data_IF_836585550859
#
_entry.id   IF_836585550859
#
_cell.length_a   1.000
_cell.length_b   1.000
_cell.length_c   1.000
_cell.angle_alpha   90.00
_cell.angle_beta   90.00
_cell.angle_gamma   90.00
#
_symmetry.space_group_name_H-M   'P 1'
#
loop_
_entity.id
_entity.type
_entity.pdbx_description
1 polymer ?
#
# COMPACT_ATOMS: atom_id res chain seq x y z
N UNK A 1 21.90 58.46 -11.97
CA UNK A 1 20.41 57.69 -12.35
C UNK A 1 20.71 56.42 -11.76
N UNK A 2 20.89 56.65 -10.23
CA UNK A 2 20.78 55.39 -9.11
C UNK A 2 20.06 55.18 -8.11
N UNK A 3 19.38 56.03 -7.36
CA UNK A 3 19.09 56.74 -6.37
C UNK A 3 17.25 56.44 -5.68
N UNK A 4 16.97 55.96 -7.42
CA UNK A 4 15.17 55.25 -7.03
C UNK A 4 14.54 54.29 -7.16
N UNK A 5 15.41 53.59 -7.60
CA UNK A 5 14.92 52.09 -7.74
C UNK A 5 15.23 50.87 -6.40
N UNK A 6 15.90 52.12 -5.36
CA UNK A 6 15.82 50.95 -4.18
C UNK A 6 14.93 51.02 -3.13
N UNK A 7 14.06 52.85 -3.12
CA UNK A 7 12.73 52.63 -2.57
C UNK A 7 11.79 51.87 -2.55
N UNK A 8 11.30 51.33 -3.77
CA UNK A 8 10.11 50.44 -4.59
C UNK A 8 10.35 48.88 -4.23
N UNK A 9 11.81 48.86 -3.62
CA UNK A 9 11.46 47.28 -3.26
C UNK A 9 11.19 46.99 -1.90
N UNK A 10 11.59 47.91 -1.24
CA UNK A 10 11.52 47.57 0.46
C UNK A 10 9.94 48.15 0.67
N UNK A 11 9.11 48.74 0.14
CA UNK A 11 8.07 49.05 0.04
C UNK A 11 6.88 47.71 0.05
N UNK A 12 7.43 47.05 -0.96
CA UNK A 12 6.27 46.07 -1.52
C UNK A 12 6.91 44.48 -0.27
N UNK A 13 7.90 44.45 0.13
CA UNK A 13 8.21 43.59 0.93
C UNK A 13 7.69 43.55 2.53
N UNK A 14 7.39 44.84 2.85
CA UNK A 14 6.70 45.01 4.29
C UNK A 14 5.18 45.11 3.81
N UNK A 15 4.65 44.58 2.65
CA UNK A 15 3.06 44.59 2.75
C UNK A 15 2.95 43.35 2.25
N UNK A 16 3.71 42.48 2.07
CA UNK A 16 3.26 40.70 1.80
C UNK A 16 3.84 39.90 3.39
N UNK A 17 4.57 40.66 4.19
CA UNK A 17 4.44 40.26 5.42
C UNK A 17 3.25 40.07 6.62
N UNK A 18 2.37 41.36 6.28
CA UNK A 18 1.44 41.63 7.22
C UNK A 18 0.33 41.10 6.66
N UNK A 19 0.13 40.20 5.93
CA UNK A 19 -1.36 39.94 5.50
C UNK A 19 -1.18 38.61 5.63
N UNK A 20 0.34 37.51 5.85
CA UNK A 20 0.23 36.19 6.27
C UNK A 20 0.15 36.35 7.87
N UNK A 21 -0.10 37.02 8.27
CA UNK A 21 -0.27 37.12 9.92
C UNK A 21 -1.33 37.13 10.66
N UNK A 22 -2.64 37.77 9.81
CA UNK A 22 -4.16 37.87 9.96
C UNK A 22 -4.66 36.28 9.38
N UNK A 23 -4.26 35.77 7.99
CA UNK A 23 -4.73 34.90 8.08
C UNK A 23 -4.48 33.60 8.95
N UNK A 24 -3.76 33.33 10.17
CA UNK A 24 -3.31 32.57 10.86
C UNK A 24 -4.27 32.39 12.30
N UNK A 25 -4.30 34.09 12.30
CA UNK A 25 -5.45 34.17 13.20
C UNK A 25 -6.87 34.26 13.15
N UNK A 26 -7.41 34.27 12.15
CA UNK A 26 -8.89 33.58 11.62
C UNK A 26 -9.36 32.22 11.32
N UNK A 27 -7.52 31.72 11.47
CA UNK A 27 -7.73 29.66 11.37
C UNK A 27 -7.85 29.16 12.70
N UNK A 28 -7.25 30.01 13.73
CA UNK A 28 -7.40 29.34 14.85
C UNK A 28 -8.68 29.73 15.64
N UNK A 29 -9.39 30.82 15.04
CA UNK A 29 -10.73 31.28 16.04
C UNK A 29 -11.74 30.31 14.90
N UNK A 30 -11.78 30.04 13.74
CA UNK A 30 -12.57 29.26 13.07
C UNK A 30 -12.53 27.28 13.33
N UNK A 31 -11.42 26.89 13.90
CA UNK A 31 -11.26 25.71 14.47
C UNK A 31 -11.67 25.86 15.77
N UNK A 32 -11.61 26.96 17.32
CA UNK A 32 -11.89 26.22 18.23
C UNK A 32 -13.87 26.81 17.94
N UNK A 33 -13.90 27.85 16.77
CA UNK A 33 -16.25 28.11 17.07
C UNK A 33 -16.19 26.37 16.44
N UNK A 34 -15.55 25.81 15.37
CA UNK A 34 -15.96 24.08 14.81
C UNK A 34 -16.14 23.09 15.75
N UNK A 35 -14.89 23.72 16.88
CA UNK A 35 -14.44 22.00 17.54
C UNK A 35 -15.68 22.31 18.61
N UNK A 36 -15.61 23.43 19.23
CA UNK A 36 -17.29 23.39 20.41
C UNK A 36 -18.40 22.84 19.61
N UNK A 37 -19.03 23.08 18.53
CA UNK A 37 -20.15 22.88 18.04
C UNK A 37 -20.05 21.79 17.45
N UNK A 38 -18.96 20.64 17.41
CA UNK A 38 -18.67 19.57 16.92
C UNK A 38 -19.19 18.73 18.24
N UNK A 39 -18.01 18.66 19.29
CA UNK A 39 -18.18 18.79 20.72
C UNK A 39 -19.58 18.52 21.32
N UNK A 40 -20.09 19.33 21.24
CA UNK A 40 -21.69 19.72 21.66
C UNK A 40 -22.74 19.20 20.91
N UNK A 41 -22.63 18.97 19.59
CA UNK A 41 -23.51 17.93 18.79
C UNK A 41 -22.93 16.06 19.12
N UNK A 42 -21.93 16.31 19.47
CA UNK A 42 -20.93 14.70 19.79
C UNK A 42 -21.50 14.28 21.17
N UNK A 43 -22.01 15.02 21.56
CA UNK A 43 -22.50 14.77 23.52
C UNK A 43 -24.15 14.69 23.51
N UNK A 44 -24.77 15.06 22.63
CA UNK A 44 -26.38 15.21 22.72
C UNK A 44 -26.21 13.60 21.18
N UNK A 45 -25.54 12.88 20.84
CA UNK A 45 -25.43 11.85 20.45
C UNK A 45 -24.43 10.95 20.73
N UNK A 46 -24.69 10.29 21.67
CA UNK A 46 -23.36 8.91 22.53
C UNK A 46 -23.02 8.58 21.99
N UNK A 47 -21.61 7.92 22.47
CA UNK A 47 -20.82 6.98 21.17
C UNK A 47 -21.24 6.07 20.26
N UNK A 48 -22.43 5.02 20.65
CA UNK A 48 -23.08 4.54 20.17
C UNK A 48 -23.44 4.56 18.66
N UNK A 49 -23.53 6.17 17.77
CA UNK A 49 -23.98 6.61 16.70
C UNK A 49 -22.59 6.26 16.13
N UNK A 50 -21.75 6.08 16.59
CA UNK A 50 -20.41 5.97 15.73
C UNK A 50 -20.06 4.85 15.14
N UNK A 51 -20.83 3.34 15.99
CA UNK A 51 -20.81 2.42 15.55
C UNK A 51 -21.43 1.93 14.10
N UNK A 52 -22.72 2.26 13.93
CA UNK A 52 -23.57 2.19 12.97
C UNK A 52 -22.82 2.82 11.56
N UNK A 53 -22.80 4.08 10.95
CA UNK A 53 -22.00 4.54 10.59
C UNK A 53 -20.86 3.90 10.12
N UNK A 54 -20.27 3.47 11.11
CA UNK A 54 -18.48 2.85 10.35
C UNK A 54 -19.04 1.43 9.95
N UNK A 55 -20.14 1.00 10.20
CA UNK A 55 -20.67 -0.59 9.71
C UNK A 55 -21.75 -0.42 8.48
N UNK A 56 -21.93 1.34 8.27
CA UNK A 56 -23.15 1.13 6.70
C UNK A 56 -21.97 1.40 5.68
N UNK A 57 -20.76 2.45 6.14
CA UNK A 57 -19.66 2.94 4.63
C UNK A 57 -19.25 1.90 4.34
N UNK A 58 -18.45 0.73 5.32
CA UNK A 58 -17.80 -0.61 4.52
C UNK A 58 -18.17 -1.30 3.91
N UNK A 59 -19.87 -1.58 4.17
CA UNK A 59 -20.92 -2.60 3.22
C UNK A 59 -21.34 -1.95 2.01
N UNK A 60 -21.34 -0.62 2.16
CA UNK A 60 -21.74 0.18 0.49
C UNK A 60 -20.22 0.20 -0.61
N UNK A 61 -19.08 0.11 -0.09
CA UNK A 61 -18.35 0.64 -1.02
C UNK A 61 -18.01 -1.08 -1.51
N UNK A 62 -17.51 -1.88 -0.81
CA UNK A 62 -17.47 -3.40 -1.08
C UNK A 62 -18.08 -4.18 -2.05
N UNK A 63 -19.06 -3.71 -2.15
CA UNK A 63 -20.71 -4.18 -2.98
C UNK A 63 -20.21 -3.66 -4.37
N UNK A 64 -19.70 -2.45 -4.62
CA UNK A 64 -19.70 -1.79 -5.88
C UNK A 64 -18.37 -2.21 -6.39
N UNK A 65 -17.41 -2.02 -5.81
CA UNK A 65 -16.24 -3.04 -6.26
C UNK A 65 -16.28 -4.10 -7.58
N UNK A 66 -17.50 -5.18 -6.99
CA UNK A 66 -17.79 -6.49 -7.57
C UNK A 66 -18.48 -6.37 -8.47
N UNK A 67 -19.10 -5.40 -9.04
CA UNK A 67 -19.75 -4.91 -9.96
C UNK A 67 -19.12 -4.35 -11.19
N UNK A 68 -18.18 -3.55 -11.28
CA UNK A 68 -17.47 -3.12 -12.43
C UNK A 68 -16.37 -4.11 -13.84
N UNK A 69 -17.34 -4.11 -14.71
CA UNK A 69 -16.94 -4.57 -15.63
C UNK A 69 -15.45 -4.93 -16.12
N UNK A 70 -15.28 -6.05 -16.42
CA UNK A 70 -13.73 -6.31 -16.68
C UNK A 70 -13.06 -5.36 -17.62
N UNK A 71 -13.72 -4.63 -18.87
CA UNK A 71 -13.74 -4.57 -19.77
C UNK A 71 -13.16 -2.61 -19.12
N UNK A 72 -12.99 -2.26 -18.54
CA UNK A 72 -12.99 -0.71 -17.88
C UNK A 72 -11.54 -0.91 -16.76
N UNK A 73 -11.46 -2.03 -16.11
CA UNK A 73 -10.24 -2.36 -15.63
C UNK A 73 -9.17 -2.53 -16.29
N UNK A 74 -9.55 -3.42 -17.55
CA UNK A 74 -8.49 -3.44 -18.31
C UNK A 74 -8.32 -1.93 -19.10
N UNK A 75 -9.66 -0.89 -19.46
CA UNK A 75 -9.49 0.50 -20.13
C UNK A 75 -8.65 1.03 -18.98
N UNK A 76 -8.71 1.08 -17.59
CA UNK A 76 -8.23 1.38 -16.90
C UNK A 76 -6.64 1.42 -16.94
N UNK A 77 -5.81 0.06 -16.31
CA UNK A 77 -5.27 -0.83 -16.41
C UNK A 77 -4.16 -0.16 -18.13
N UNK A 78 -4.95 -0.09 -18.76
CA UNK A 78 -3.83 0.40 -19.95
C UNK A 78 -3.68 2.04 -20.13
N UNK A 79 -4.55 3.33 -19.57
CA UNK A 79 -4.36 4.36 -18.93
C UNK A 79 -3.54 4.45 -17.89
N UNK A 80 -3.18 3.83 -16.89
CA UNK A 80 -2.14 3.82 -15.79
C UNK A 80 -0.76 2.97 -16.40
N UNK A 81 -0.65 2.88 -17.59
CA UNK A 81 0.83 2.48 -18.45
C UNK A 81 1.06 3.44 -19.33
N UNK A 82 0.08 4.24 -19.77
CA UNK A 82 0.49 5.26 -20.46
C UNK A 82 0.93 6.42 -19.84
N UNK A 83 0.17 6.53 -18.63
CA UNK A 83 0.79 7.54 -17.51
C UNK A 83 1.81 7.31 -17.12
N UNK A 84 3.08 6.26 -17.33
CA UNK A 84 3.79 5.90 -17.05
C UNK A 84 4.67 6.43 -18.26
N UNK A 85 4.75 6.92 -19.23
CA UNK A 85 5.39 7.49 -20.27
C UNK A 85 5.92 9.07 -20.29
N UNK A 86 5.09 9.95 -19.30
CA UNK A 86 5.62 10.78 -18.84
C UNK A 86 6.60 11.17 -17.58
N UNK A 87 6.35 9.81 -16.85
CA UNK A 87 7.73 9.77 -15.86
C UNK A 87 8.46 9.18 -16.30
N UNK A 88 8.49 8.13 -16.98
CA UNK A 88 9.93 7.71 -18.08
C UNK A 88 10.57 8.77 -18.61
N UNK A 89 10.04 9.77 -19.19
CA UNK A 89 10.26 10.84 -19.81
C UNK A 89 11.27 12.06 -19.26
N UNK A 90 10.58 12.42 -18.24
CA UNK A 90 11.10 12.69 -16.98
C UNK A 90 12.54 12.47 -16.59
N UNK A 91 12.40 11.03 -15.84
CA UNK A 91 13.81 10.50 -15.52
C UNK A 91 14.74 10.46 -17.00
N UNK A 92 14.43 10.25 -17.53
CA UNK A 92 14.77 10.35 -19.02
C UNK A 92 15.90 11.89 -19.08
N UNK A 93 14.82 12.71 -18.76
CA UNK A 93 15.89 14.32 -18.74
C UNK A 93 16.83 14.34 -18.21
N UNK A 94 16.28 13.92 -16.16
CA UNK A 94 17.43 13.90 -15.11
C UNK A 94 18.45 12.99 -15.79
N UNK A 95 18.61 11.99 -15.87
CA UNK A 95 19.70 11.40 -16.46
C UNK A 95 20.25 11.77 -17.56
N UNK A 96 20.23 12.51 -18.66
CA UNK A 96 20.71 13.02 -19.83
C UNK A 96 21.04 14.24 -19.07
N UNK A 97 20.45 15.35 -18.39
CA UNK A 97 21.38 16.06 -17.38
C UNK A 97 22.45 16.08 -16.50
N UNK A 98 22.41 14.61 -15.78
CA UNK A 98 23.59 13.84 -15.28
C UNK A 98 24.78 13.64 -15.72
N UNK A 99 24.22 13.07 -17.08
CA UNK A 99 25.76 12.87 -18.26
C UNK A 99 26.04 14.20 -18.38
N UNK A 100 25.86 14.93 -18.80
CA UNK A 100 26.34 16.38 -18.85
C UNK A 100 27.16 17.12 -17.48
N UNK A 101 26.29 17.26 -16.92
CA UNK A 101 27.30 17.60 -15.20
C UNK A 101 28.30 16.33 -14.79
N UNK A 102 28.30 14.89 -15.27
CA UNK A 102 29.73 14.40 -15.11
C UNK A 102 30.75 14.67 -16.04
N UNK A 103 30.19 14.97 -17.59
CA UNK A 103 31.09 15.19 -18.48
C UNK A 103 32.01 16.61 -18.39
N UNK A 104 31.20 17.81 -17.53
CA UNK A 104 31.86 18.93 -17.11
C UNK A 104 32.97 18.45 -15.86
N UNK A 105 32.39 17.43 -15.19
CA UNK A 105 33.28 17.56 -14.46
C UNK A 105 34.67 16.79 -14.40
N UNK A 106 34.31 15.62 -15.49
CA UNK A 106 35.40 14.92 -16.48
C UNK A 106 36.59 16.10 -16.70
N UNK A 107 35.95 16.65 -17.40
CA UNK A 107 36.41 17.84 -18.08
C UNK A 107 37.74 18.72 -17.14
N UNK A 108 36.57 19.18 -15.99
CA UNK A 108 37.27 19.86 -15.22
C UNK A 108 38.76 18.96 -14.32
N UNK A 109 38.82 17.87 -13.99
CA UNK A 109 39.39 16.92 -13.33
C UNK A 109 40.60 16.87 -14.55
N UNK A 110 40.09 16.31 -15.51
CA UNK A 110 41.35 16.49 -16.37
C UNK A 110 42.02 17.95 -16.81
N UNK A 111 41.44 18.97 -16.60
CA UNK A 111 42.33 20.46 -16.82
C UNK A 111 42.96 20.24 -15.33
N UNK A 112 42.19 20.19 -14.41
CA UNK A 112 43.35 20.14 -12.87
C UNK A 112 44.63 19.41 -13.32
N UNK A 113 44.60 17.85 -13.67
CA UNK A 113 45.35 17.34 -13.90
C UNK A 113 46.73 17.94 -14.80
N UNK A 114 46.26 18.49 -15.96
CA UNK A 114 47.12 19.17 -16.99
C UNK A 114 47.84 20.07 -16.54
N UNK A 115 47.28 20.78 -15.18
CA UNK A 115 47.81 22.32 -14.45
C UNK A 115 48.67 21.05 -13.47
N UNK A 116 48.31 19.96 -12.43
CA UNK A 116 49.11 19.65 -11.48
C UNK A 116 50.48 19.06 -12.27
N UNK A 117 49.98 18.60 -13.68
CA UNK A 117 51.40 17.68 -14.31
C UNK A 117 52.43 19.00 -14.45
N UNK A 118 52.38 20.27 -14.53
CA UNK A 118 52.84 21.26 -15.27
C UNK A 118 53.72 21.56 -14.09
N UNK A 119 52.62 22.26 -12.72
CA UNK A 119 52.92 22.64 -11.51
C UNK A 119 54.22 21.63 -11.16
N UNK A 120 53.97 20.36 -10.45
CA UNK A 120 54.82 19.29 -10.34
C UNK A 120 56.25 19.00 -11.63
N UNK A 121 56.19 19.94 -12.41
CA UNK A 121 57.40 20.28 -13.27
C UNK A 121 58.20 21.07 -13.07
N UNK A 122 57.26 22.05 -12.47
CA UNK A 122 58.25 23.49 -12.09
C UNK A 122 58.70 23.29 -10.54
N UNK A 123 57.94 22.19 -9.74
CA UNK A 123 58.15 22.27 -8.33
C UNK A 123 59.69 21.69 -8.71
N UNK A 124 59.76 20.10 -9.25
CA UNK A 124 60.73 19.36 -9.62
C UNK A 124 62.13 20.53 -10.04
N UNK A 125 61.96 20.76 -10.90
CA UNK A 125 62.75 22.06 -11.43
C UNK A 125 63.30 22.55 -10.87
N UNK A 126 63.05 23.48 -9.74
CA UNK A 126 62.78 24.77 -8.94
C UNK A 126 63.58 23.86 -7.99
N UNK A 127 63.77 22.69 -7.65
CA UNK A 127 64.34 21.47 -6.27
C UNK A 127 65.58 21.58 -6.79
N UNK A 128 65.85 20.80 -8.28
CA UNK A 128 66.72 20.26 -8.87
C UNK A 128 67.92 21.50 -8.94
N UNK A 129 67.70 22.55 -9.39
CA UNK A 129 68.28 23.92 -9.15
C UNK A 129 68.88 24.29 -7.91
N UNK A 130 67.98 24.25 -6.66
CA UNK A 130 68.48 24.18 -5.33
C UNK A 130 69.48 23.07 -5.00
N UNK A 131 69.31 22.18 -5.29
CA UNK A 131 69.77 21.50 -4.95
C UNK A 131 71.63 21.44 -5.78
N UNK A 132 72.18 21.65 -6.69
CA UNK A 132 73.63 22.27 -7.54
C UNK A 132 74.03 23.45 -6.92
N UNK A 133 73.22 23.76 -5.77
CA UNK A 133 74.20 24.35 -4.75
C UNK A 133 74.45 26.06 -5.00
N UNK A 134 73.76 26.65 -6.30
CA UNK A 134 74.34 27.90 -6.54
C UNK A 134 73.73 28.97 -5.80
N UNK A 135 74.42 30.57 -5.68
CA UNK A 135 74.09 31.70 -4.96
C UNK A 135 72.74 32.28 -5.80
N UNK A 136 72.90 32.11 -6.84
CA UNK A 136 72.27 33.17 -8.38
C UNK A 136 71.45 32.63 -9.15
N UNK A 137 70.22 32.06 -9.57
CA UNK A 137 69.09 31.67 -10.15
C UNK A 137 68.86 32.61 -11.62
N UNK A 138 68.45 32.34 -12.52
CA UNK A 138 68.02 33.10 -13.53
C UNK A 138 67.12 32.32 -14.11
N UNK A 139 65.72 33.06 -14.00
CA UNK A 139 64.43 32.00 -14.83
C UNK A 139 64.11 33.74 -15.10
N UNK A 140 63.79 33.10 -16.99
CA UNK A 140 63.48 34.41 -17.92
C UNK A 140 64.52 35.13 -17.81
N UNK A 141 64.12 36.11 -17.62
CA UNK A 141 64.91 37.33 -18.08
C UNK A 141 65.63 38.00 -16.37
N UNK A 142 64.65 37.25 -15.59
CA UNK A 142 65.05 37.87 -13.89
C UNK A 142 66.50 37.18 -13.40
N UNK A 143 67.30 37.72 -12.26
CA UNK A 143 67.80 36.97 -11.27
C UNK A 143 67.16 36.89 -9.96
N UNK A 144 67.30 35.92 -9.27
CA UNK A 144 67.06 35.68 -8.13
C UNK A 144 68.36 35.22 -7.33
N UNK A 145 67.98 35.14 -6.09
CA UNK A 145 68.95 34.75 -4.82
C UNK A 145 68.11 33.12 -4.41
N UNK A 146 69.17 32.53 -3.99
CA UNK A 146 69.02 31.27 -3.13
C UNK A 146 67.73 30.97 -2.60
N UNK A 147 67.64 32.48 -1.47
CA UNK A 147 66.61 32.49 -0.78
C UNK A 147 65.00 32.69 -1.13
N UNK A 148 65.28 33.86 -1.99
CA UNK A 148 63.91 34.17 -3.05
C UNK A 148 63.45 33.01 -3.78
N UNK A 149 64.66 32.14 -4.37
CA UNK A 149 63.85 30.79 -5.00
C UNK A 149 63.54 29.48 -3.84
N UNK A 150 64.15 29.75 -2.85
CA UNK A 150 63.50 28.86 -1.69
C UNK A 150 61.81 29.05 -1.23
N UNK A 151 61.98 30.07 -1.11
CA UNK A 151 60.44 30.94 -0.92
C UNK A 151 59.70 30.74 -1.56
N UNK A 152 59.82 30.51 -3.27
CA UNK A 152 58.93 30.31 -3.70
C UNK A 152 58.48 29.18 -4.15
N UNK A 153 59.58 27.93 -4.03
CA UNK A 153 59.42 26.52 -3.90
C UNK A 153 58.90 25.91 -2.72
N UNK A 154 58.81 26.95 -1.68
CA UNK A 154 58.24 26.59 -0.37
C UNK A 154 56.21 26.91 -1.05
N UNK A 155 56.34 28.32 -1.28
CA UNK A 155 54.61 28.60 -1.91
C UNK A 155 54.13 27.80 -3.55
N UNK A 156 54.73 27.19 -3.71
CA UNK A 156 54.59 26.60 -5.08
C UNK A 156 54.27 25.21 -4.77
N UNK A 157 54.99 24.51 -3.79
CA UNK A 157 54.52 23.02 -3.03
C UNK A 157 53.24 23.26 -2.51
N UNK A 158 53.42 23.83 -1.43
CA UNK A 158 51.98 23.89 -1.02
C UNK A 158 50.91 24.35 -1.58
N UNK A 159 50.73 25.07 -2.58
CA UNK A 159 49.61 25.16 -3.75
C UNK A 159 49.60 23.67 -4.37
N UNK A 160 50.57 23.28 -4.96
CA UNK A 160 50.39 21.64 -5.42
C UNK A 160 50.04 20.82 -4.63
N UNK A 161 50.64 20.57 -3.23
CA UNK A 161 49.80 19.36 -2.06
C UNK A 161 47.81 20.21 -1.93
N UNK A 162 47.96 21.43 -2.52
CA UNK A 162 46.04 21.83 -1.97
C UNK A 162 45.20 21.57 -2.91
N UNK A 163 46.04 21.75 -4.03
CA UNK A 163 45.80 21.37 -5.49
C UNK A 163 45.44 19.76 -5.96
N UNK A 164 46.17 19.30 -5.09
CA UNK A 164 46.33 17.41 -5.38
C UNK A 164 45.25 16.98 -4.39
N UNK A 165 45.37 17.62 -3.28
CA UNK A 165 44.30 17.12 -2.50
C UNK A 165 42.71 17.34 -3.25
N UNK A 166 42.95 18.51 -4.05
CA UNK A 166 41.58 18.85 -4.47
C UNK A 166 41.47 18.11 -5.29
N UNK A 167 42.01 17.59 -6.44
CA UNK A 167 42.01 16.76 -7.37
C UNK A 167 41.36 15.59 -7.24
N UNK A 168 41.85 14.71 -5.95
CA UNK A 168 41.73 13.79 -5.30
C UNK A 168 40.02 13.36 -5.16
N UNK A 169 39.33 15.33 -4.36
CA UNK A 169 38.17 14.79 -3.91
C UNK A 169 37.31 14.85 -5.17
N UNK A 170 37.62 15.88 -6.15
CA UNK A 170 36.97 15.64 -6.97
C UNK A 170 36.92 14.19 -8.57
N UNK A 171 37.73 13.83 -8.12
CA UNK A 171 38.10 12.27 -8.88
C UNK A 171 37.13 11.40 -8.26
N UNK A 172 36.96 11.33 -6.94
CA UNK A 172 36.06 11.12 -5.93
C UNK A 172 34.83 10.74 -6.12
N UNK A 173 34.38 12.42 -6.35
CA UNK A 173 33.09 12.94 -6.40
C UNK A 173 32.79 12.27 -8.00
N UNK A 174 33.82 12.34 -8.98
CA UNK A 174 33.33 11.61 -10.36
C UNK A 174 32.93 10.55 -10.05
N UNK A 175 33.95 9.73 -9.88
CA UNK A 175 33.22 8.18 -9.92
C UNK A 175 32.42 7.87 -9.31
N UNK A 176 31.72 8.65 -8.10
CA UNK A 176 30.42 8.48 -7.32
C UNK A 176 29.38 9.13 -8.47
N UNK A 177 29.76 9.85 -8.41
CA UNK A 177 28.35 10.29 -9.41
C UNK A 177 28.17 9.59 -10.91
N UNK A 178 29.39 8.64 -11.74
CA UNK A 178 29.18 7.73 -12.57
C UNK A 178 28.51 6.51 -12.54
N UNK A 179 29.19 5.74 -10.90
CA UNK A 179 28.56 4.77 -10.54
C UNK A 179 26.57 5.27 -9.93
N UNK A 180 26.11 6.47 -9.77
CA UNK A 180 24.94 6.66 -9.80
C UNK A 180 24.33 6.76 -11.09
N UNK A 181 24.82 7.43 -11.70
CA UNK A 181 24.19 7.34 -13.36
C UNK A 181 24.30 6.74 -13.82
N UNK A 182 25.25 5.54 -13.79
CA UNK A 182 25.03 3.63 -14.01
C UNK A 182 24.02 3.29 -13.59
N UNK A 183 23.71 3.36 -12.19
CA UNK A 183 22.75 2.57 -11.74
C UNK A 183 21.24 3.04 -12.05
N UNK A 184 20.96 4.78 -12.40
CA UNK A 184 20.31 5.25 -12.98
C UNK A 184 19.78 4.83 -14.17
N UNK A 185 20.40 4.78 -15.19
CA UNK A 185 20.33 4.36 -16.22
C UNK A 185 19.42 2.65 -16.28
N UNK A 186 20.61 2.00 -15.57
CA UNK A 186 19.86 0.41 -15.15
C UNK A 186 18.49 0.23 -15.07
N UNK A 187 18.15 1.43 -14.14
CA UNK A 187 16.79 1.31 -13.00
C UNK A 187 15.78 1.43 -14.15
N UNK A 188 16.13 3.18 -15.57
CA UNK A 188 15.38 3.64 -16.70
C UNK A 188 14.89 2.65 -17.63
N UNK A 189 16.22 1.35 -17.97
CA UNK A 189 15.99 0.26 -18.78
C UNK A 189 14.92 -0.33 -18.30
N UNK A 190 14.92 -1.05 -16.43
CA UNK A 190 14.43 -1.72 -16.34
C UNK A 190 12.52 -1.12 -15.98
N UNK A 191 12.24 0.03 -16.02
CA UNK A 191 11.45 0.82 -15.86
C UNK A 191 10.17 0.55 -17.70
N UNK A 192 11.57 0.72 -18.65
CA UNK A 192 11.02 0.36 -20.18
C UNK A 192 10.76 -0.87 -20.05
N UNK A 193 11.41 -2.04 -19.65
CA UNK A 193 11.20 -3.76 -19.96
C UNK A 193 9.89 -3.36 -19.19
N UNK A 194 9.39 -3.20 -18.35
CA UNK A 194 8.35 -3.76 -17.29
C UNK A 194 7.11 -2.90 -17.91
N UNK A 195 6.82 -1.69 -17.98
CA UNK A 195 6.11 -1.32 -18.95
C UNK A 195 5.89 -2.06 -20.35
N UNK A 196 6.47 -2.63 -21.47
CA UNK A 196 6.04 -3.53 -22.15
C UNK A 196 5.80 -4.59 -21.76
N UNK A 197 6.23 -5.54 -20.89
CA UNK A 197 5.77 -6.40 -20.45
C UNK A 197 4.02 -6.25 -19.76
N UNK A 198 3.87 -5.03 -18.95
CA UNK A 198 2.56 -4.92 -18.95
C UNK A 198 1.69 -4.28 -19.81
N UNK A 199 2.15 -4.22 -21.19
CA UNK A 199 1.68 -4.15 -21.99
C UNK A 199 1.01 -5.33 -22.70
N UNK A 200 1.98 -6.26 -23.03
CA UNK A 200 1.50 -7.46 -23.60
C UNK A 200 0.89 -8.09 -22.57
N UNK A 201 0.59 -7.81 -21.26
CA UNK A 201 0.15 -8.65 -20.44
C UNK A 201 -1.70 -7.98 -20.03
N UNK A 202 -1.73 -7.11 -20.99
CA UNK A 202 -2.84 -6.38 -20.46
C UNK A 202 -3.83 -6.80 -22.44
N UNK A 203 -2.48 -7.18 -23.49
CA UNK A 203 -3.05 -7.37 -24.52
C UNK A 203 -3.71 -9.03 -24.55
N UNK A 204 -2.95 -9.48 -24.02
CA UNK A 204 -3.26 -11.14 -23.84
C UNK A 204 -4.77 -10.90 -22.81
N UNK A 205 -4.44 -10.40 -21.63
CA UNK A 205 -6.42 -10.49 -20.97
C UNK A 205 -7.29 -9.63 -21.71
N UNK A 206 -7.00 -9.18 -22.41
CA UNK A 206 -8.06 -8.59 -23.44
C UNK A 206 -8.16 -9.93 -24.43
N UNK A 207 -7.40 -10.27 -24.77
CA UNK A 207 -7.46 -11.61 -26.18
C UNK A 207 -8.45 -12.43 -25.63
N UNK A 208 -8.27 -12.73 -24.31
CA UNK A 208 -9.17 -14.03 -23.28
C UNK A 208 -9.97 -13.74 -22.91
N UNK A 209 -10.49 -12.35 -22.79
CA UNK A 209 -11.87 -11.30 -22.56
C UNK A 209 -12.65 -11.79 -23.71
N UNK A 210 -12.09 -11.44 -24.56
CA UNK A 210 -13.21 -11.49 -26.06
C UNK A 210 -13.21 -12.90 -26.28
N UNK A 211 -12.31 -14.10 -26.36
CA UNK A 211 -12.51 -15.32 -26.81
C UNK A 211 -13.63 -15.81 -25.47
N UNK A 212 -13.35 -15.41 -24.47
CA UNK A 212 -14.86 -16.01 -23.10
C UNK A 212 -16.30 -14.80 -23.73
N UNK A 213 -16.10 -14.09 -24.17
CA UNK A 213 -17.43 -12.69 -25.18
C UNK A 213 -17.97 -14.11 -26.49
N UNK A 214 -17.11 -14.20 -27.03
CA UNK A 214 -17.23 -14.89 -27.91
C UNK A 214 -17.79 -16.72 -27.89
N UNK A 215 -17.05 -17.21 -26.48
CA UNK A 215 -17.75 -18.43 -26.43
C UNK A 215 -19.21 -18.08 -25.75
N UNK A 216 -19.43 -16.85 -25.16
CA UNK A 216 -20.68 -16.57 -24.41
C UNK A 216 -21.97 -16.38 -25.62
N UNK A 217 -21.73 -15.92 -26.53
CA UNK A 217 -22.42 -15.34 -28.03
C UNK A 217 -22.80 -16.79 -28.07
N UNK A 218 -21.71 -17.23 -28.63
CA UNK A 218 -21.81 -18.76 -29.41
C UNK A 218 -22.89 -20.40 -28.13
N UNK A 219 -22.53 -19.85 -27.11
CA UNK A 219 -23.36 -20.65 -26.08
C UNK A 219 -24.73 -19.71 -25.76
N UNK A 220 -25.62 -19.70 -26.75
CA UNK A 220 -26.90 -19.29 -26.50
C UNK A 220 -27.56 -20.58 -26.32
N UNK A 221 -27.74 -20.80 -25.04
CA UNK A 221 -28.44 -21.74 -24.70
C UNK A 221 -29.55 -21.61 -23.89
N UNK A 222 -30.65 -21.23 -24.16
CA UNK A 222 -31.60 -20.79 -24.09
C UNK A 222 -32.20 -21.78 -22.39
N UNK A 223 -31.50 -21.78 -21.50
CA UNK A 223 -32.28 -22.54 -20.50
C UNK A 223 -33.83 -21.82 -19.96
N UNK A 224 -34.77 -23.34 -20.32
CA UNK A 224 -36.11 -23.15 -20.52
C UNK A 224 -36.51 -22.97 -19.05
N UNK A 225 -36.64 -21.97 -18.44
CA UNK A 225 -37.17 -21.36 -17.27
C UNK A 225 -38.85 -21.27 -16.72
N UNK A 226 -39.38 -21.71 -18.18
CA UNK A 226 -40.59 -22.28 -18.06
C UNK A 226 -40.66 -23.43 -17.07
N UNK A 227 -39.89 -24.42 -16.98
CA UNK A 227 -40.50 -26.04 -16.51
C UNK A 227 -40.04 -25.43 -15.41
N UNK A 228 -39.07 -24.60 -14.76
CA UNK A 228 -38.54 -24.64 -12.74
C UNK A 228 -39.73 -23.28 -12.52
N UNK A 229 -40.25 -22.37 -13.29
CA UNK A 229 -41.63 -21.51 -12.97
C UNK A 229 -42.58 -22.57 -12.75
N UNK A 230 -42.88 -23.60 -13.85
CA UNK A 230 -43.92 -24.51 -13.61
C UNK A 230 -43.92 -25.09 -12.23
N UNK A 231 -42.65 -26.03 -12.15
CA UNK A 231 -42.58 -26.58 -10.75
C UNK A 231 -42.70 -25.96 -9.57
N UNK A 232 -42.02 -24.43 -9.79
CA UNK A 232 -42.78 -23.45 -8.13
C UNK A 232 -44.27 -23.16 -7.94
N UNK A 233 -44.83 -23.47 -9.02
CA UNK A 233 -46.29 -23.09 -9.25
C UNK A 233 -46.78 -24.33 -8.61
N UNK A 234 -46.37 -25.16 -8.99
CA UNK A 234 -47.11 -27.04 -8.71
C UNK A 234 -46.88 -27.39 -7.27
N UNK A 235 -45.55 -26.63 -6.45
CA UNK A 235 -45.24 -26.36 -5.34
C UNK A 235 -45.97 -26.06 -4.48
N UNK A 236 -45.91 -24.60 -4.97
CA UNK A 236 -47.03 -24.03 -4.28
C UNK A 236 -48.17 -24.32 -3.97
N UNK A 237 -49.24 -24.67 -5.21
CA UNK A 237 -50.26 -25.22 -5.11
C UNK A 237 -50.96 -26.44 -4.48
N UNK A 238 -49.76 -27.50 -3.92
CA UNK A 238 -49.14 -28.20 -3.37
C UNK A 238 -49.74 -27.88 -1.98
N UNK A 239 -48.71 -27.07 -1.45
CA UNK A 239 -48.90 -26.41 0.15
C UNK A 239 -50.30 -25.79 0.32
N UNK A 240 -50.60 -24.87 -1.21
CA UNK A 240 -51.98 -24.15 -0.06
C UNK A 240 -53.30 -25.50 -0.26
N UNK A 241 -53.29 -26.66 -1.05
CA UNK A 241 -53.78 -28.16 -0.47
C UNK A 241 -53.05 -28.68 0.54
N UNK A 242 -52.49 -28.72 1.28
CA UNK A 242 -51.78 -29.23 2.02
C UNK A 242 -53.03 -27.96 3.23
N UNK A 243 -52.57 -27.00 2.93
CA UNK A 243 -52.84 -26.05 4.65
C UNK A 243 -54.57 -26.25 4.62
N UNK A 244 -55.01 -26.01 3.66
CA UNK A 244 -56.52 -26.18 3.32
C UNK A 244 -57.36 -27.99 3.32
N UNK A 245 -56.55 -28.80 3.55
CA UNK A 245 -56.73 -29.85 4.35
C UNK A 245 -56.19 -29.73 5.72
N UNK A 246 -55.44 -29.28 6.02
CA UNK A 246 -54.90 -29.30 7.93
C UNK A 246 -56.21 -28.31 8.38
N UNK A 247 -56.87 -27.07 7.47
CA UNK A 247 -57.47 -26.34 7.93
C UNK A 247 -59.02 -27.02 7.95
N UNK A 248 -59.21 -27.82 6.53
CA UNK A 248 -60.68 -29.05 6.99
C UNK A 248 -60.58 -30.02 8.11
N UNK A 249 -59.45 -30.33 8.37
CA UNK A 249 -59.31 -31.61 9.30
C UNK A 249 -59.72 -30.62 10.86
N UNK A 250 -59.07 -29.55 10.98
CA UNK A 250 -59.46 -28.47 12.33
C UNK A 250 -60.74 -27.86 12.53
N UNK A 251 -61.49 -28.22 11.48
CA UNK A 251 -62.61 -27.36 11.07
C UNK A 251 -63.97 -28.83 11.36
N UNK A 252 -63.32 -29.70 11.26
CA UNK A 252 -64.01 -30.95 11.58
C UNK A 252 -64.08 -31.77 13.01
N UNK A 253 -63.16 -30.78 13.70
CA UNK A 253 -62.87 -31.27 15.30
C UNK A 253 -63.88 -30.66 16.02
N UNK A 254 -65.17 -30.08 15.58
CA UNK A 254 -65.74 -29.88 16.24
C UNK A 254 -67.38 -29.90 15.94
N UNK A 255 -68.18 -30.36 16.74
CA UNK A 255 -69.87 -31.44 17.03
C UNK A 255 -69.67 -32.94 16.52
N UNK A 256 -70.00 -33.50 17.42
CA UNK A 256 -70.49 -34.13 18.64
C UNK A 256 -70.28 -35.03 18.91
N UNK A 257 -70.72 -35.73 20.27
CA UNK A 257 -71.43 -35.45 21.45
C UNK A 257 -70.90 -36.54 22.70
N UNK A 258 -71.69 -35.48 23.50
CA UNK A 258 -71.98 -36.26 25.30
C UNK A 258 -72.95 -37.44 25.31
N UNK A 259 -72.43 -38.65 26.01
CA UNK A 259 -73.16 -39.06 27.05
C UNK A 259 -72.58 -39.55 27.96
N UNK A 260 -73.04 -38.91 29.31
CA UNK A 260 -73.07 -39.31 30.23
C UNK A 260 -73.90 -40.00 31.29
N UNK A 261 -73.53 -41.22 31.49
CA UNK A 261 -74.29 -41.99 32.53
C UNK A 261 -73.51 -42.60 33.77
N UNK A 262 -73.32 -41.75 34.75
CA UNK A 262 -74.25 -42.56 35.98
C UNK A 262 -73.63 -41.82 37.47
N UNK A 263 -74.70 -41.43 38.17
CA UNK A 263 -74.90 -40.52 39.51
C UNK A 263 -74.25 -41.23 40.80
N UNK A 264 -73.43 -40.25 40.82
CA UNK A 264 -72.50 -40.52 42.89
C UNK A 264 -72.72 -42.10 43.27
N UNK A 265 -71.46 -42.31 44.12
CA UNK A 265 -71.44 -41.88 46.04
C UNK A 265 -70.15 -42.31 46.18
N UNK A 266 -69.78 -41.65 47.10
CA UNK A 266 -68.80 -41.15 48.08
C UNK A 266 -68.64 -42.91 49.15
N UNK A 267 -67.03 -43.07 49.13
CA UNK A 267 -66.45 -43.78 50.29
C UNK A 267 -65.11 -43.11 50.37
N UNK A 268 -65.10 -43.17 51.61
CA UNK A 268 -64.16 -42.82 52.54
C UNK A 268 -62.86 -44.10 52.72
N UNK A 269 -62.19 -43.62 52.07
CA UNK A 269 -60.64 -44.69 51.73
C UNK A 269 -59.54 -43.78 52.47
N UNK A 270 -59.60 -43.36 54.01
CA UNK A 270 -58.24 -42.85 54.55
C UNK A 270 -57.73 -43.90 55.30
N UNK A 271 -58.08 -45.53 55.34
CA UNK A 271 -57.78 -46.75 55.70
C UNK A 271 -56.70 -47.52 55.06
N UNK A 272 -56.93 -47.27 53.49
CA UNK A 272 -55.72 -48.10 52.68
C UNK A 272 -54.25 -46.89 52.52
N UNK A 273 -54.38 -46.36 53.32
CA UNK A 273 -52.70 -45.48 53.54
C UNK A 273 -51.97 -46.34 54.29
N UNK A 274 -52.53 -47.95 54.79
CA UNK A 274 -51.52 -48.81 55.59
C UNK A 274 -50.80 -49.93 55.18
N UNK A 275 -51.69 -50.63 54.14
CA UNK A 275 -50.88 -51.45 53.58
C UNK A 275 -50.05 -51.56 52.17
N UNK A 276 -49.97 -50.46 51.97
CA UNK A 276 -48.96 -50.18 50.92
C UNK A 276 -47.55 -49.63 51.07
N UNK A 277 -47.32 -49.66 52.26
CA UNK A 277 -46.03 -48.98 52.70
C UNK A 277 -45.24 -50.21 52.99
N UNK A 278 -45.55 -51.47 52.62
CA UNK A 278 -43.79 -52.51 52.25
C UNK A 278 -43.78 -53.21 51.30
N UNK A 279 -43.44 -52.38 50.13
CA UNK A 279 -42.99 -53.32 49.49
C UNK A 279 -41.51 -52.57 48.13
N UNK A 280 -40.58 -52.46 48.69
CA UNK A 280 -39.37 -52.25 47.61
C UNK A 280 -38.91 -51.11 46.57
N UNK A 281 -37.80 -50.85 47.09
CA UNK A 281 -37.40 -49.32 46.48
C UNK A 281 -36.67 -49.49 44.88
N UNK A 282 -36.50 -48.35 44.56
CA UNK A 282 -35.39 -47.94 42.87
C UNK A 282 -36.36 -48.49 41.99
N UNK A 283 -36.14 -47.59 40.48
CA UNK A 283 -35.40 -46.98 40.32
C UNK A 283 -35.58 -46.03 38.71
N UNK A 284 -34.94 -45.03 38.69
CA UNK A 284 -35.20 -43.96 37.98
C UNK A 284 -34.36 -44.14 36.01
N UNK A 285 -35.09 -44.07 35.78
CA UNK A 285 -34.46 -43.71 33.92
C UNK A 285 -35.22 -43.07 32.98
N UNK A 286 -34.88 -41.61 32.77
CA UNK A 286 -33.74 -41.16 31.94
C UNK A 286 -34.14 -40.85 30.56
N UNK A 287 -34.15 -39.52 30.74
CA UNK A 287 -34.28 -38.69 29.12
C UNK A 287 -32.94 -39.46 28.20
N UNK A 288 -33.44 -39.61 26.90
CA UNK A 288 -32.14 -39.89 26.32
C UNK A 288 -32.44 -38.79 25.09
N UNK A 289 -31.36 -37.89 25.52
CA UNK A 289 -30.64 -37.08 24.22
C UNK A 289 -28.97 -37.57 23.70
N UNK A 290 -28.75 -37.63 23.26
CA UNK A 290 -27.35 -37.92 22.34
C UNK A 290 -27.57 -38.45 20.39
N UNK A 291 -26.64 -37.70 20.23
CA UNK A 291 -25.55 -37.89 19.42
C UNK A 291 -24.57 -37.36 19.80
N UNK A 292 -23.36 -37.67 20.31
CA UNK A 292 -22.05 -37.72 18.92
C UNK A 292 -20.57 -39.40 19.79
N UNK A 293 -20.15 -39.08 18.81
CA UNK A 293 -19.15 -39.73 18.29
C UNK A 293 -18.51 -41.59 18.99
N UNK A 294 -17.67 -41.89 18.20
CA UNK A 294 -17.10 -42.97 18.46
C UNK A 294 -15.45 -42.56 18.24
N UNK A 295 -14.67 -42.51 18.68
CA UNK A 295 -13.02 -42.69 18.38
C UNK A 295 -12.72 -44.18 18.80
N UNK A 296 -11.71 -44.45 18.18
CA UNK A 296 -10.88 -45.38 17.97
C UNK A 296 -10.49 -45.68 19.32
N UNK A 297 -10.02 -47.03 19.35
CA UNK A 297 -9.21 -48.53 19.75
C UNK A 297 -7.93 -49.00 19.22
N UNK A 298 -7.02 -48.53 19.71
CA UNK A 298 -5.76 -48.88 19.63
C UNK A 298 -5.23 -50.48 19.76
N UNK A 299 -4.60 -51.08 19.11
CA UNK A 299 -4.01 -52.46 19.15
C UNK A 299 -2.42 -52.43 19.28
N UNK A 300 -1.55 -52.56 20.36
CA UNK A 300 -0.10 -52.56 20.66
C UNK A 300 0.97 -53.72 19.87
N UNK A 301 2.04 -53.68 19.47
CA UNK A 301 3.02 -53.21 18.97
C UNK A 301 3.94 -54.70 18.92
N UNK A 302 5.00 -55.11 18.19
CA UNK A 302 6.25 -56.02 17.89
C UNK A 302 7.13 -55.65 17.26
N UNK A 303 8.01 -55.19 17.86
CA UNK A 303 9.59 -55.15 17.55
C UNK A 303 10.04 -56.44 17.52
N UNK A 304 11.55 -56.29 16.99
CA UNK A 304 12.45 -56.46 16.34
C UNK A 304 13.09 -57.15 15.45
N UNK A 305 13.81 -56.58 14.54
CA UNK A 305 15.40 -57.26 14.51
C UNK A 305 15.83 -57.01 12.79
N UNK A 306 17.10 -55.96 12.73
CA UNK A 306 18.37 -56.63 12.15
C UNK A 306 18.09 -57.31 10.89
N UNK A 307 18.40 -56.58 9.40
CA UNK A 307 19.75 -56.65 8.64
C UNK A 307 20.36 -55.39 8.33
#
# INVERSE_FOLDING_TARGET
MSETTNKACLHDRCRQLRSHWEGFSMFKKMILVGAGSAMALGLLFGRDAVSYVATGYGRLHDQVKQNVPIEFELERAHRMINDLTPEIRSNMHLIAKEEVDVDKLQRQVEKLNQGLAQDKREVLRLKTDLDDGSQTYQYASHRYTRDQVKADLAGRFERFKTQDATREKLEGILSARQKGLEAARAKLDGMLVAKRQLEVDVENLQARLKMVEVAQTTSAFKFDDSQLSRTEKLLEEISTRIEVAEKLVSSEGYFGEQIQLDEVEVKDVSDEVAAYFSGGDAEEIAVDQRVPTIELTSKKPAQPSLN
#
